data_IF_887215075417
#
_entry.id   IF_887215075417
#
_cell.length_a   1.000
_cell.length_b   1.000
_cell.length_c   1.000
_cell.angle_alpha   90.00
_cell.angle_beta   90.00
_cell.angle_gamma   90.00
#
_symmetry.space_group_name_H-M   'P 1'
#
loop_
_entity.id
_entity.type
_entity.pdbx_description
1 polymer ?
#
# COMPACT_ATOMS: atom_id res chain seq x y z
N UNK A 1 14.10 -2.56 -71.49
CA UNK A 1 14.72 -2.27 -70.65
C UNK A 1 13.75 -1.58 -69.35
N UNK A 2 12.51 -2.64 -68.74
CA UNK A 2 11.37 -2.90 -68.35
C UNK A 2 11.94 -3.80 -67.12
N UNK A 3 12.64 -5.06 -67.36
CA UNK A 3 13.05 -5.84 -66.45
C UNK A 3 14.04 -5.19 -65.12
N UNK A 4 14.32 -3.98 -65.65
CA UNK A 4 15.40 -3.64 -64.22
C UNK A 4 15.27 -2.64 -63.52
N UNK A 5 13.65 -2.07 -63.58
CA UNK A 5 12.87 -1.19 -62.96
C UNK A 5 12.62 -2.05 -61.60
N UNK A 6 11.90 -3.34 -62.44
CA UNK A 6 11.44 -4.17 -61.02
C UNK A 6 12.22 -5.31 -59.76
N UNK A 7 13.54 -5.03 -59.90
CA UNK A 7 14.24 -5.39 -59.44
C UNK A 7 15.39 -4.85 -58.30
N UNK A 8 15.07 -2.58 -58.47
CA UNK A 8 15.24 -2.13 -57.75
C UNK A 8 14.31 -1.67 -56.61
N UNK A 9 13.05 -1.82 -57.02
CA UNK A 9 11.95 -1.59 -56.27
C UNK A 9 11.92 -2.84 -55.29
N UNK A 10 11.95 -3.61 -55.76
CA UNK A 10 12.12 -5.08 -54.80
C UNK A 10 12.87 -5.07 -53.92
N UNK A 11 14.58 -4.30 -53.93
CA UNK A 11 15.50 -4.48 -53.17
C UNK A 11 14.91 -2.69 -51.86
N UNK A 12 14.23 -2.15 -52.73
CA UNK A 12 13.83 -0.70 -51.78
C UNK A 12 12.86 -1.35 -50.82
N UNK A 13 11.74 -2.57 -51.34
CA UNK A 13 11.13 -2.59 -50.28
C UNK A 13 11.11 -3.74 -49.02
N UNK A 14 12.18 -4.45 -49.89
CA UNK A 14 12.98 -5.43 -48.68
C UNK A 14 14.02 -4.56 -47.51
N UNK A 15 14.57 -3.47 -47.72
CA UNK A 15 15.39 -3.31 -46.92
C UNK A 15 14.47 -2.52 -46.24
N UNK A 16 13.19 -1.91 -46.49
CA UNK A 16 12.62 -0.76 -45.81
C UNK A 16 11.85 -1.88 -44.67
N UNK A 17 11.71 -3.02 -45.20
CA UNK A 17 11.05 -4.17 -44.56
C UNK A 17 11.78 -4.54 -43.20
N UNK A 18 13.15 -5.08 -43.32
CA UNK A 18 14.32 -5.36 -42.34
C UNK A 18 14.41 -4.15 -41.57
N UNK A 19 14.80 -2.76 -42.06
CA UNK A 19 14.49 -1.34 -41.14
C UNK A 19 13.41 -1.78 -40.29
N UNK A 20 12.25 -1.96 -40.68
CA UNK A 20 10.89 -1.44 -39.82
C UNK A 20 11.14 -2.98 -38.94
N UNK A 21 11.38 -4.32 -39.20
CA UNK A 21 11.84 -5.35 -38.11
C UNK A 21 12.81 -5.31 -37.26
N UNK A 22 13.92 -4.44 -37.97
CA UNK A 22 14.63 -4.15 -36.36
C UNK A 22 14.34 -2.90 -35.11
N UNK A 23 13.55 -1.99 -35.98
CA UNK A 23 13.16 -0.92 -35.08
C UNK A 23 12.04 -1.41 -34.14
N UNK A 24 11.03 -2.03 -34.38
CA UNK A 24 9.90 -2.95 -33.64
C UNK A 24 10.52 -4.14 -32.69
N UNK A 25 11.92 -4.53 -33.00
CA UNK A 25 12.64 -5.45 -32.17
C UNK A 25 12.95 -4.68 -31.01
N UNK A 26 13.80 -3.32 -31.45
CA UNK A 26 14.47 -2.67 -30.25
C UNK A 26 13.83 -1.78 -29.17
N UNK A 27 12.18 -1.96 -30.15
CA UNK A 27 11.43 -1.03 -29.01
C UNK A 27 10.57 -1.84 -27.71
N UNK A 28 10.41 -3.19 -28.10
CA UNK A 28 9.70 -4.05 -27.37
C UNK A 28 10.37 -4.79 -26.18
N UNK A 29 11.37 -4.99 -26.18
CA UNK A 29 12.37 -5.25 -24.83
C UNK A 29 12.70 -4.39 -23.35
N UNK A 30 12.13 -2.72 -23.59
CA UNK A 30 12.15 -1.97 -22.42
C UNK A 30 11.58 -2.83 -21.56
N UNK A 31 10.45 -3.21 -21.64
CA UNK A 31 9.31 -3.20 -21.02
C UNK A 31 9.41 -4.16 -20.02
N UNK A 32 9.80 -5.37 -20.64
CA UNK A 32 9.79 -6.89 -19.95
C UNK A 32 11.93 -7.15 -19.52
N UNK A 33 12.37 -6.42 -19.29
CA UNK A 33 13.25 -6.04 -18.50
C UNK A 33 13.42 -5.15 -17.83
N UNK A 34 13.11 -4.01 -17.54
CA UNK A 34 12.59 -3.40 -16.50
C UNK A 34 12.01 -3.48 -15.51
N UNK A 35 10.93 -4.67 -15.89
CA UNK A 35 9.82 -5.32 -15.11
C UNK A 35 10.85 -6.41 -14.39
N UNK A 36 11.62 -7.13 -14.78
CA UNK A 36 12.61 -8.36 -13.96
C UNK A 36 13.95 -7.67 -13.58
N UNK A 37 14.42 -6.30 -14.13
CA UNK A 37 15.65 -5.88 -13.35
C UNK A 37 15.66 -5.01 -12.34
N UNK A 38 14.33 -4.32 -12.47
CA UNK A 38 13.73 -3.51 -10.93
C UNK A 38 12.31 -4.56 -10.43
N UNK A 39 13.48 -5.43 -9.86
CA UNK A 39 12.37 -6.12 -8.55
C UNK A 39 13.06 -5.33 -7.58
N UNK A 40 12.51 -3.84 -7.06
CA UNK A 40 12.88 -3.52 -5.77
C UNK A 40 12.77 -4.99 -4.68
N UNK A 41 14.20 -5.07 -4.55
CA UNK A 41 14.21 -6.01 -3.16
C UNK A 41 13.82 -4.94 -2.22
N UNK A 42 12.72 -4.93 -1.73
CA UNK A 42 11.74 -4.92 -0.53
C UNK A 42 12.66 -6.24 0.28
N UNK A 43 13.59 -5.92 0.92
CA UNK A 43 14.17 -6.75 1.85
C UNK A 43 12.89 -6.97 2.83
N UNK A 44 12.10 -8.22 2.37
CA UNK A 44 11.15 -8.30 3.23
C UNK A 44 11.70 -8.60 4.70
N UNK A 45 12.34 -7.27 5.69
CA UNK A 45 12.16 -7.24 6.53
C UNK A 45 11.10 -8.44 7.34
N UNK A 46 11.86 -9.77 7.82
CA UNK A 46 11.08 -10.55 8.58
C UNK A 46 9.93 -9.99 9.47
N UNK A 47 8.98 -10.19 9.40
CA UNK A 47 8.34 -9.62 10.52
C UNK A 47 7.68 -10.20 11.21
N UNK A 48 7.76 -10.66 12.60
CA UNK A 48 7.60 -11.26 13.64
C UNK A 48 6.52 -12.37 12.87
N UNK A 49 6.12 -13.55 13.29
CA UNK A 49 5.17 -14.28 13.28
C UNK A 49 3.98 -13.26 13.36
N UNK A 50 2.83 -13.58 12.95
CA UNK A 50 1.73 -12.90 13.56
C UNK A 50 1.38 -12.72 14.62
N UNK A 51 1.84 -13.93 15.82
CA UNK A 51 1.81 -13.88 17.27
C UNK A 51 2.47 -13.45 17.69
N UNK A 52 3.71 -12.97 17.50
CA UNK A 52 4.84 -12.47 18.60
C UNK A 52 5.21 -11.19 18.30
N UNK A 53 3.89 -10.35 17.49
CA UNK A 53 3.92 -8.89 17.80
C UNK A 53 3.56 -8.35 18.75
N UNK A 54 4.78 -7.43 19.85
CA UNK A 54 4.04 -7.27 21.30
C UNK A 54 3.87 -5.36 20.74
N UNK A 55 2.80 -5.04 20.47
CA UNK A 55 1.86 -4.05 20.35
C UNK A 55 2.16 -2.88 18.44
N UNK A 56 1.34 -2.24 19.04
CA UNK A 56 0.57 -1.34 17.39
C UNK A 56 2.22 -0.77 16.79
N UNK A 57 2.32 -1.41 15.29
CA UNK A 57 3.26 -0.99 14.31
C UNK A 57 2.98 -0.09 12.78
N UNK A 58 1.15 0.20 12.93
CA UNK A 58 1.14 1.18 12.07
C UNK A 58 -0.08 2.05 12.46
N UNK A 59 -0.06 3.07 12.38
CA UNK A 59 -1.36 4.33 12.63
C UNK A 59 -1.83 4.54 11.26
N UNK A 60 -3.06 4.48 10.99
CA UNK A 60 -3.59 5.22 10.06
C UNK A 60 -4.37 6.31 9.86
N UNK A 61 -3.81 7.52 9.90
CA UNK A 61 -4.42 8.82 10.03
C UNK A 61 -5.52 9.27 9.13
N UNK A 62 -5.79 8.20 7.61
CA UNK A 62 -6.45 9.00 6.62
C UNK A 62 -8.57 9.04 7.50
N UNK A 63 -8.77 10.08 7.00
CA UNK A 63 -10.12 10.46 7.50
C UNK A 63 -10.95 9.66 7.03
N UNK A 64 -12.17 8.85 7.42
CA UNK A 64 -12.93 8.15 6.69
C UNK A 64 -13.92 8.67 5.38
N UNK A 65 -13.85 7.39 4.78
CA UNK A 65 -14.28 7.54 3.08
C UNK A 65 -12.47 7.94 2.67
N UNK A 66 -11.54 7.72 2.88
CA UNK A 66 -10.52 7.86 2.06
C UNK A 66 -9.70 6.26 1.41
N UNK A 67 -10.28 5.65 2.13
CA UNK A 67 -10.10 4.42 1.64
C UNK A 67 -9.52 3.31 2.73
N UNK A 68 -10.23 3.77 3.98
CA UNK A 68 -9.64 3.15 5.60
C UNK A 68 -10.04 1.61 5.24
N UNK A 69 -11.26 1.40 4.96
CA UNK A 69 -11.85 0.07 4.96
C UNK A 69 -11.05 -1.01 4.08
N UNK A 70 -10.65 -0.69 3.14
CA UNK A 70 -9.73 -1.30 1.84
C UNK A 70 -8.34 -1.46 2.26
N UNK A 71 -7.45 -0.17 2.81
CA UNK A 71 -6.58 -0.68 3.59
C UNK A 71 -6.34 -1.59 4.92
N UNK A 72 -7.45 -1.58 5.61
CA UNK A 72 -7.61 -2.67 6.84
C UNK A 72 -7.24 -3.86 6.17
N UNK A 73 -8.17 -4.17 5.11
CA UNK A 73 -8.32 -5.22 4.85
C UNK A 73 -7.08 -5.80 4.00
N UNK A 74 -5.66 -4.97 3.64
CA UNK A 74 -4.65 -5.11 3.19
C UNK A 74 -4.02 -5.96 3.93
N UNK A 75 -3.86 -4.87 5.46
CA UNK A 75 -3.09 -5.16 6.67
C UNK A 75 -3.64 -6.49 7.20
N UNK A 76 -4.79 -6.68 7.24
CA UNK A 76 -5.10 -8.43 7.78
C UNK A 76 -4.81 -9.15 6.76
N UNK A 77 -4.33 -8.74 5.24
CA UNK A 77 -4.05 -10.28 4.39
C UNK A 77 -2.30 -10.19 4.87
N UNK A 78 -1.75 -9.05 5.26
CA UNK A 78 -0.45 -8.91 5.25
C UNK A 78 0.29 -9.60 6.48
N UNK A 79 -0.77 -9.80 7.68
CA UNK A 79 -0.98 -10.16 8.17
C UNK A 79 -0.67 -8.94 9.96
N UNK A 80 -1.15 -8.41 9.72
CA UNK A 80 -1.42 -7.08 10.57
C UNK A 80 -3.11 -6.40 11.14
N UNK A 81 -3.05 -7.85 12.16
CA UNK A 81 -4.36 -7.17 12.54
C UNK A 81 -5.13 -5.74 12.62
N UNK A 82 -6.09 -4.94 12.26
CA UNK A 82 -5.86 -3.60 12.05
C UNK A 82 -7.68 -3.86 12.85
N UNK A 83 -7.06 -2.42 14.01
CA UNK A 83 -8.60 -2.34 14.44
C UNK A 83 -9.00 -0.66 13.84
N UNK A 84 -10.10 -0.99 13.14
CA UNK A 84 -10.83 0.00 12.48
C UNK A 84 -12.18 1.12 13.01
N UNK A 85 -12.53 2.25 13.12
CA UNK A 85 -13.49 3.04 13.65
C UNK A 85 -15.09 1.72 13.31
N UNK A 86 -15.48 1.49 12.26
CA UNK A 86 -16.32 0.42 12.64
C UNK A 86 -16.74 -0.84 13.93
N UNK A 87 -15.57 -1.01 14.67
CA UNK A 87 -15.33 -1.77 15.56
C UNK A 87 -15.96 -1.03 16.98
N UNK A 88 -15.96 -0.01 16.85
CA UNK A 88 -16.88 0.78 17.83
C UNK A 88 -18.54 1.05 18.08
N UNK A 89 -19.13 0.31 16.72
CA UNK A 89 -20.47 0.13 16.85
C UNK A 89 -20.45 -0.88 18.06
N UNK A 90 -19.90 -1.66 18.95
CA UNK A 90 -19.75 -2.75 19.44
C UNK A 90 -19.91 -2.27 20.98
N UNK A 91 -20.62 -1.67 22.08
CA UNK A 91 -21.14 -1.07 22.86
C UNK A 91 -19.62 -1.56 23.86
N UNK A 92 -19.22 -2.20 23.86
CA UNK A 92 -18.07 -3.23 24.96
C UNK A 92 -16.86 -2.27 24.18
N UNK A 93 -16.59 -2.52 23.08
CA UNK A 93 -15.38 -1.59 22.48
C UNK A 93 -15.73 -0.10 22.74
N UNK A 94 -16.69 0.22 22.49
CA UNK A 94 -16.79 1.87 22.50
C UNK A 94 -16.87 2.32 23.76
N UNK A 95 -16.95 1.62 24.81
CA UNK A 95 -17.01 2.32 26.35
C UNK A 95 -15.28 2.20 26.81
N UNK A 96 -15.01 0.98 26.07
CA UNK A 96 -13.14 1.15 26.57
C UNK A 96 -12.60 2.30 25.83
N UNK A 97 -12.94 2.52 24.23
CA UNK A 97 -12.46 3.77 23.47
C UNK A 97 -12.68 4.71 24.37
N UNK A 98 -13.72 5.10 24.92
CA UNK A 98 -14.36 6.58 25.35
C UNK A 98 -13.88 6.61 26.93
N UNK A 99 -13.22 5.40 27.80
CA UNK A 99 -12.76 5.24 28.58
C UNK A 99 -10.78 6.03 28.54
N UNK A 100 -10.35 5.61 27.33
CA UNK A 100 -8.99 5.70 26.54
C UNK A 100 -8.95 7.06 26.51
N UNK A 101 -10.22 7.57 25.80
CA UNK A 101 -10.04 8.92 25.11
C UNK A 101 -9.83 9.92 26.34
N UNK A 102 -10.79 9.86 27.29
CA UNK A 102 -11.37 10.26 28.57
C UNK A 102 -10.54 10.18 29.70
N UNK A 103 -9.15 9.53 29.69
CA UNK A 103 -8.96 9.24 30.87
C UNK A 103 -7.15 9.55 30.74
N UNK A 104 -6.84 9.81 29.36
CA UNK A 104 -5.71 10.03 28.99
C UNK A 104 -4.26 9.22 29.16
N UNK A 105 -4.54 8.06 29.65
CA UNK A 105 -4.19 7.06 30.42
C UNK A 105 -3.56 5.87 28.96
N UNK A 106 -2.25 5.74 29.05
CA UNK A 106 -1.91 4.68 28.07
C UNK A 106 -1.61 3.45 28.33
N UNK A 107 -2.66 2.92 29.05
CA UNK A 107 -2.88 1.39 29.63
C UNK A 107 -4.48 1.23 29.30
N UNK A 108 -5.17 2.20 28.90
CA UNK A 108 -6.08 2.38 28.46
C UNK A 108 -6.31 2.04 27.08
N UNK A 109 -5.40 2.87 26.25
CA UNK A 109 -5.21 2.59 25.00
C UNK A 109 -4.58 1.02 24.09
N UNK A 110 -3.62 0.67 25.47
CA UNK A 110 -3.07 -0.34 24.89
C UNK A 110 -3.77 -1.59 25.20
N UNK A 111 -4.71 -1.81 26.29
CA UNK A 111 -5.72 -2.66 26.55
C UNK A 111 -6.97 -2.61 25.08
N UNK A 112 -7.32 -1.29 24.45
CA UNK A 112 -8.00 -1.15 23.60
C UNK A 112 -7.51 -1.70 22.34
N UNK A 113 -6.18 -1.77 22.04
CA UNK A 113 -5.63 -2.21 20.91
C UNK A 113 -4.89 -3.44 21.00
N UNK A 114 -5.38 -4.50 22.22
CA UNK A 114 -5.00 -5.96 22.36
C UNK A 114 -5.40 -6.76 21.54
N UNK A 115 -4.59 -7.46 21.04
CA UNK A 115 -4.57 -8.38 19.77
C UNK A 115 -4.45 -7.58 18.23
N UNK A 116 -4.55 -6.24 18.20
CA UNK A 116 -4.02 -5.12 17.31
C UNK A 116 -2.35 -5.10 17.31
N UNK A 117 -2.09 -4.93 15.52
CA UNK A 117 -1.05 -4.26 15.03
C UNK A 117 -0.89 -3.06 14.33
N UNK A 118 -2.32 -2.78 14.12
CA UNK A 118 -2.57 -1.64 13.24
C UNK A 118 -4.00 -1.01 13.56
N UNK A 119 -3.98 0.66 13.28
CA UNK A 119 -5.30 0.98 13.77
C UNK A 119 -5.33 1.93 12.87
N UNK A 120 -6.84 2.09 12.06
CA UNK A 120 -7.50 2.88 11.19
C UNK A 120 -8.43 3.76 11.44
N UNK A 121 -8.90 4.40 10.40
CA UNK A 121 -9.95 5.16 10.71
C UNK A 121 -9.73 6.03 12.28
N UNK A 122 -11.09 6.24 12.54
CA UNK A 122 -11.68 7.09 13.71
C UNK A 122 -11.46 5.70 14.77
N UNK A 123 -10.46 5.75 15.78
CA UNK A 123 -10.19 7.16 16.42
C UNK A 123 -8.70 7.45 16.28
N UNK A 124 -7.81 6.28 14.79
CA UNK A 124 -6.56 7.15 14.50
C UNK A 124 -6.13 7.73 14.26
N UNK A 125 -6.73 8.78 13.38
CA UNK A 125 -6.58 10.13 13.11
C UNK A 125 -6.91 11.51 13.73
N UNK A 126 -7.81 10.82 14.94
CA UNK A 126 -8.33 11.65 15.89
C UNK A 126 -7.11 11.58 17.23
N UNK A 127 -6.25 10.77 17.31
CA UNK A 127 -5.73 10.40 18.40
C UNK A 127 -4.04 9.92 17.97
N UNK A 128 -3.65 10.12 17.01
CA UNK A 128 -2.07 9.94 16.11
C UNK A 128 -1.51 10.78 17.39
N UNK A 129 -1.33 11.75 17.88
CA UNK A 129 -0.08 12.23 18.16
C UNK A 129 -0.07 11.38 19.49
N UNK A 130 -0.85 10.77 20.28
CA UNK A 130 -1.47 10.24 21.53
C UNK A 130 -0.78 8.91 21.26
N UNK A 131 -0.92 8.37 20.09
CA UNK A 131 -0.83 7.10 19.67
C UNK A 131 0.51 6.76 19.36
N UNK A 132 1.44 7.82 18.69
CA UNK A 132 2.74 8.17 18.38
C UNK A 132 3.61 8.16 19.94
N UNK A 133 3.19 8.70 20.92
CA UNK A 133 3.58 8.78 22.62
C UNK A 133 3.62 7.43 22.73
N UNK A 134 2.51 6.69 22.95
CA UNK A 134 2.16 5.50 23.52
C UNK A 134 3.20 4.45 22.59
N UNK A 135 3.20 4.57 21.12
CA UNK A 135 3.68 3.38 20.59
C UNK A 135 4.34 4.12 19.65
N UNK A 136 5.98 4.42 20.18
CA UNK A 136 6.81 4.93 19.47
C UNK A 136 7.59 4.50 18.23
N UNK A 137 7.46 3.34 18.07
CA UNK A 137 8.25 2.86 16.97
C UNK A 137 6.99 2.42 15.84
N UNK A 138 5.77 2.89 16.22
CA UNK A 138 4.67 2.63 14.94
C UNK A 138 4.69 3.23 13.88
N UNK A 139 4.80 2.92 12.79
CA UNK A 139 5.18 3.53 11.51
C UNK A 139 3.51 4.52 11.44
N UNK A 140 3.88 5.67 11.03
CA UNK A 140 2.27 6.61 10.54
C UNK A 140 1.92 6.53 8.98
N UNK A 141 0.81 5.94 8.51
CA UNK A 141 0.25 5.95 7.05
C UNK A 141 -0.54 7.51 7.44
N UNK A 142 -0.69 8.41 6.39
CA UNK A 142 -1.85 9.21 5.59
C UNK A 142 -1.85 9.04 4.68
N UNK A 143 -2.92 8.30 4.12
CA UNK A 143 -3.58 8.04 2.63
C UNK A 143 -4.71 9.23 2.55
N UNK A 144 -4.89 9.66 1.29
CA UNK A 144 -5.21 11.04 0.95
C UNK A 144 -6.01 10.84 -0.06
N UNK A 145 -7.43 11.55 -0.52
CA UNK A 145 -8.07 11.76 -1.59
C UNK A 145 -8.53 12.82 -2.32
N UNK A 146 -8.48 13.41 -3.54
CA UNK A 146 -9.27 14.52 -3.65
C UNK A 146 -10.56 15.08 -2.85
N UNK A 147 -10.63 15.80 -2.46
CA UNK A 147 -11.56 16.63 -1.53
C UNK A 147 -12.84 16.92 -2.39
N UNK A 148 -12.69 17.00 -3.64
CA UNK A 148 -14.06 16.99 -4.11
C UNK A 148 -14.55 15.93 -5.09
N UNK A 149 -14.18 14.83 -4.74
CA UNK A 149 -14.40 13.68 -4.88
C UNK A 149 -15.08 12.59 -3.87
#
# INVERSE_FOLDING_TARGET
>A
MERAVTWLQACVFLHSALVLARWICTRSAGWLTYFLLFRPTLKHQRTRSPGQRKGLQAILCGFSRTGTMSLMNALDILGFPCFHGSHLAKPSIGDLFMKAFTNENPKDWIKLLDGYASIADFPAFSSYKELMKIFPDAKVILNIRDPNK
#
